data_IF_777464796947
#
_entry.id   IF_777464796947
#
_cell.length_a   1.000
_cell.length_b   1.000
_cell.length_c   1.000
_cell.angle_alpha   90.00
_cell.angle_beta   90.00
_cell.angle_gamma   90.00
#
_symmetry.space_group_name_H-M   'P 1'
#
loop_
_entity.id
_entity.type
_entity.pdbx_description
1 polymer ?
#
# COMPACT_ATOMS: atom_id res chain seq x y z
N UNK A 1 -8.12 -5.84 -14.95
CA UNK A 1 -8.97 -7.03 -15.74
C UNK A 1 -7.79 -7.75 -16.39
N UNK A 2 -6.57 -7.41 -16.66
CA UNK A 2 -5.39 -8.13 -17.69
C UNK A 2 -4.94 -9.01 -16.72
N UNK A 3 -4.82 -8.57 -15.75
CA UNK A 3 -4.19 -9.04 -14.26
C UNK A 3 -4.93 -10.35 -13.62
N UNK A 4 -6.03 -10.49 -14.10
CA UNK A 4 -7.04 -11.85 -13.00
C UNK A 4 -6.70 -12.74 -15.31
N UNK A 5 -6.60 -12.75 -15.84
CA UNK A 5 -7.22 -13.70 -16.78
C UNK A 5 -5.20 -13.83 -17.03
N UNK A 6 -4.45 -13.44 -16.89
CA UNK A 6 -2.66 -13.58 -17.57
C UNK A 6 -1.42 -13.25 -16.35
N UNK A 7 -0.48 -14.14 -16.70
CA UNK A 7 0.69 -13.55 -15.98
C UNK A 7 0.99 -12.07 -15.77
N UNK A 8 1.18 -11.38 -14.60
CA UNK A 8 1.40 -10.18 -14.69
C UNK A 8 2.43 -9.41 -15.49
N UNK A 9 3.15 -10.06 -15.75
CA UNK A 9 4.42 -9.47 -16.79
C UNK A 9 3.97 -9.80 -18.37
N UNK A 10 3.15 -10.85 -18.80
CA UNK A 10 2.54 -10.50 -19.70
C UNK A 10 1.46 -9.72 -20.14
N UNK A 11 0.49 -9.10 -18.93
CA UNK A 11 -0.73 -8.42 -18.76
C UNK A 11 -0.05 -7.05 -19.18
N UNK A 12 1.74 -6.77 -18.43
CA UNK A 12 2.20 -4.82 -18.83
C UNK A 12 2.83 -5.05 -20.20
N UNK A 13 3.46 -5.99 -20.67
CA UNK A 13 3.53 -6.30 -22.23
C UNK A 13 2.23 -5.92 -22.85
N UNK A 14 1.29 -6.59 -22.79
CA UNK A 14 0.20 -6.29 -23.44
C UNK A 14 -0.07 -5.10 -23.75
N UNK A 15 -0.37 -4.31 -22.39
CA UNK A 15 -0.81 -3.09 -22.38
C UNK A 15 0.37 -2.12 -22.56
N UNK A 16 1.54 -2.56 -22.71
CA UNK A 16 2.53 -1.48 -23.24
C UNK A 16 2.10 -1.24 -24.91
N UNK A 17 2.10 -3.06 -25.38
CA UNK A 17 1.95 -2.91 -26.74
C UNK A 17 0.51 -1.91 -27.57
N UNK A 18 -0.67 -2.78 -26.32
CA UNK A 18 -1.52 -1.69 -27.17
C UNK A 18 -1.70 -0.63 -27.10
N UNK A 19 -1.03 0.38 -25.84
CA UNK A 19 -0.59 1.57 -25.90
C UNK A 19 -0.45 2.14 -26.86
N UNK A 20 0.63 1.81 -27.11
CA UNK A 20 2.12 2.20 -28.09
C UNK A 20 0.98 1.80 -29.68
N UNK A 21 0.07 1.15 -30.27
CA UNK A 21 -0.77 0.63 -31.04
C UNK A 21 -1.72 1.54 -31.20
N UNK A 22 -2.74 2.24 -30.09
CA UNK A 22 -3.57 3.30 -29.83
C UNK A 22 -3.43 4.43 -30.06
N UNK A 23 -1.93 4.62 -29.32
CA UNK A 23 -1.42 5.91 -29.23
C UNK A 23 -0.99 6.34 -30.98
N UNK A 24 -0.47 5.17 -32.04
CA UNK A 24 0.13 5.34 -32.97
C UNK A 24 -0.65 5.51 -33.94
N UNK A 25 -2.44 5.05 -34.10
CA UNK A 25 -3.23 4.92 -34.55
C UNK A 25 -4.08 6.43 -34.36
N UNK A 26 -4.25 6.93 -33.12
CA UNK A 26 -4.85 8.48 -33.17
C UNK A 26 -3.81 8.88 -33.57
N UNK A 27 -2.87 9.21 -33.28
CA UNK A 27 -1.86 10.38 -33.56
C UNK A 27 -1.76 10.65 -35.32
N UNK A 28 -1.15 9.03 -35.91
CA UNK A 28 -1.41 9.15 -37.77
C UNK A 28 -2.87 9.19 -37.94
N UNK A 29 -3.59 8.77 -37.83
CA UNK A 29 -4.63 8.16 -38.46
C UNK A 29 -6.00 9.26 -38.16
N UNK A 30 -6.32 9.01 -36.36
CA UNK A 30 -7.85 9.48 -36.03
C UNK A 30 -8.02 11.31 -35.95
N UNK A 31 -6.71 11.44 -35.71
CA UNK A 31 -6.39 13.15 -35.28
C UNK A 31 -6.23 13.63 -37.10
N UNK A 32 -5.68 13.48 -38.07
CA UNK A 32 -5.30 13.88 -39.31
C UNK A 32 -6.81 13.74 -39.92
N UNK A 33 -7.54 12.24 -39.79
CA UNK A 33 -8.86 12.41 -40.61
C UNK A 33 -9.92 13.44 -39.51
N UNK A 34 -10.00 13.37 -38.63
CA UNK A 34 -11.00 13.89 -38.02
C UNK A 34 -10.72 15.69 -38.01
N UNK A 35 -9.84 15.81 -38.24
CA UNK A 35 -9.26 17.41 -38.83
C UNK A 35 -9.20 17.78 -40.03
N UNK A 36 -9.70 16.79 -40.97
CA UNK A 36 -9.94 16.96 -42.57
C UNK A 36 -8.62 17.21 -43.07
N UNK A 37 -7.68 16.58 -42.41
CA UNK A 37 -5.99 16.33 -42.89
C UNK A 37 -5.78 15.53 -43.70
N UNK A 38 -4.88 15.27 -44.96
CA UNK A 38 -4.50 13.67 -45.75
C UNK A 38 -3.61 13.31 -44.31
N UNK A 39 -4.33 11.49 -44.50
CA UNK A 39 -3.49 10.62 -43.44
C UNK A 39 -2.53 9.74 -43.91
N UNK A 40 -1.61 10.14 -43.85
CA UNK A 40 -0.09 9.87 -43.75
C UNK A 40 0.23 8.56 -42.76
N UNK A 41 0.99 7.36 -43.37
CA UNK A 41 0.89 6.05 -42.05
C UNK A 41 1.91 5.35 -42.50
N UNK A 42 3.63 5.76 -42.01
CA UNK A 42 4.65 5.75 -42.25
C UNK A 42 5.27 5.72 -44.20
N UNK A 43 4.81 6.83 -44.09
CA UNK A 43 4.81 7.61 -45.69
C UNK A 43 4.00 7.08 -46.47
N UNK A 44 2.98 6.66 -46.24
CA UNK A 44 2.19 6.07 -47.05
C UNK A 44 0.82 6.76 -47.16
N UNK A 45 0.04 7.55 -48.08
CA UNK A 45 -1.09 8.08 -48.11
C UNK A 45 -2.33 7.14 -48.04
N UNK A 46 -3.03 7.17 -47.08
CA UNK A 46 -4.28 6.65 -46.85
C UNK A 46 -5.37 7.42 -47.04
N UNK A 47 -5.84 7.25 -48.47
CA UNK A 47 -7.11 7.87 -48.96
C UNK A 47 -8.38 7.47 -48.35
N UNK A 48 -8.91 7.55 -46.87
CA UNK A 48 -9.78 7.15 -46.09
C UNK A 48 -11.48 7.97 -46.59
N UNK A 49 -10.99 8.65 -47.53
CA UNK A 49 -12.66 9.36 -47.89
C UNK A 49 -13.56 8.42 -48.35
N UNK A 50 -13.46 7.45 -49.02
CA UNK A 50 -14.45 6.34 -49.17
C UNK A 50 -14.79 5.29 -47.98
N UNK A 51 -14.26 5.72 -46.84
CA UNK A 51 -14.63 5.11 -45.56
C UNK A 51 -14.80 5.75 -44.57
N UNK A 52 -15.45 7.40 -44.79
CA UNK A 52 -15.85 8.49 -43.73
C UNK A 52 -16.98 8.23 -43.11
N UNK A 53 -18.09 7.69 -43.98
CA UNK A 53 -19.30 7.07 -43.19
C UNK A 53 -19.02 5.98 -42.47
N UNK A 54 -18.13 5.15 -42.25
CA UNK A 54 -18.11 3.46 -41.59
C UNK A 54 -17.31 4.41 -40.08
N UNK A 55 -16.37 5.25 -40.60
CA UNK A 55 -15.51 5.80 -39.36
C UNK A 55 -16.33 6.79 -38.15
N UNK A 56 -17.18 7.25 -38.76
CA UNK A 56 -17.93 7.92 -38.04
C UNK A 56 -18.99 7.35 -37.15
N UNK A 57 -19.16 5.87 -38.27
CA UNK A 57 -20.38 4.62 -37.66
C UNK A 57 -19.69 4.37 -36.23
N UNK A 58 -18.55 3.77 -36.57
CA UNK A 58 -17.54 2.66 -35.49
C UNK A 58 -17.44 4.01 -34.59
N UNK A 59 -17.12 5.29 -34.84
CA UNK A 59 -16.41 6.15 -33.21
C UNK A 59 -17.65 6.33 -32.71
N UNK A 60 -19.24 6.86 -33.43
CA UNK A 60 -19.98 6.57 -32.64
C UNK A 60 -20.61 5.40 -31.17
N UNK A 61 -20.53 4.02 -32.48
CA UNK A 61 -20.80 3.03 -31.54
C UNK A 61 -19.71 2.68 -30.25
N UNK A 62 -18.17 3.13 -30.82
CA UNK A 62 -17.12 3.58 -29.78
C UNK A 62 -18.02 4.26 -28.51
N UNK A 63 -18.08 5.28 -29.01
CA UNK A 63 -18.48 5.72 -27.90
C UNK A 63 -19.66 5.78 -27.12
N UNK A 64 -20.51 5.20 -27.68
CA UNK A 64 -22.04 4.59 -27.07
C UNK A 64 -21.19 3.66 -25.87
N UNK A 65 -20.47 2.34 -26.47
CA UNK A 65 -19.72 1.38 -25.69
C UNK A 65 -19.11 2.06 -24.40
N UNK A 66 -18.24 3.17 -24.74
CA UNK A 66 -17.93 4.03 -24.12
C UNK A 66 -18.89 4.22 -22.62
N UNK A 67 -19.72 4.90 -22.89
CA UNK A 67 -20.72 5.54 -22.24
C UNK A 67 -21.54 4.47 -21.28
N UNK A 68 -21.82 3.51 -22.38
CA UNK A 68 -22.30 1.96 -21.24
C UNK A 68 -21.79 1.55 -20.56
N UNK A 69 -20.53 1.16 -20.89
CA UNK A 69 -19.08 0.92 -19.77
C UNK A 69 -19.24 1.58 -18.54
N UNK A 70 -18.92 3.22 -18.72
CA UNK A 70 -19.03 4.16 -18.08
C UNK A 70 -20.60 3.81 -17.00
N UNK A 71 -21.43 3.70 -17.43
CA UNK A 71 -23.06 3.83 -16.34
C UNK A 71 -23.05 2.58 -15.86
N UNK A 72 -22.32 1.62 -16.29
CA UNK A 72 -23.18 0.03 -15.97
C UNK A 72 -21.47 -0.30 -15.12
N UNK A 73 -20.74 0.52 -15.15
CA UNK A 73 -19.15 0.36 -14.23
C UNK A 73 -19.87 0.16 -12.64
N UNK A 74 -19.12 -1.13 -12.30
CA UNK A 74 -19.45 -0.84 -10.73
C UNK A 74 -19.01 0.00 -9.96
N UNK A 75 -19.71 0.75 -9.23
CA UNK A 75 -19.61 1.62 -7.75
C UNK A 75 -18.09 0.74 -7.56
N UNK A 76 -16.88 1.50 -7.45
CA UNK A 76 -15.96 1.49 -6.86
C UNK A 76 -16.31 0.55 -5.43
N UNK A 77 -15.31 0.03 -5.22
CA UNK A 77 -16.42 -1.77 -3.97
C UNK A 77 -15.75 -0.88 -2.88
N UNK A 78 -16.29 -1.31 -1.89
CA UNK A 78 -15.90 -0.58 -0.68
C UNK A 78 -14.42 -0.55 0.24
N UNK A 79 -13.73 -1.23 -0.48
CA UNK A 79 -12.63 -1.34 -0.36
C UNK A 79 -11.21 -0.43 -1.29
N UNK A 80 -11.88 -0.61 -3.00
CA UNK A 80 -11.59 0.95 -3.18
C UNK A 80 -11.69 2.49 -2.95
N UNK A 81 -13.25 2.40 -2.40
CA UNK A 81 -13.86 3.63 -1.63
C UNK A 81 -12.62 3.91 -0.29
N UNK A 82 -12.56 2.77 0.40
CA UNK A 82 -12.05 3.04 1.80
C UNK A 82 -10.48 3.53 1.48
N UNK A 83 -9.97 2.37 0.54
CA UNK A 83 -8.27 3.07 0.45
C UNK A 83 -8.35 4.64 -0.17
N UNK A 84 -8.73 4.62 -1.31
CA UNK A 84 -9.18 6.69 -1.39
C UNK A 84 -9.30 7.57 -0.60
N UNK A 85 -10.31 7.58 0.41
CA UNK A 85 -10.82 8.34 1.07
C UNK A 85 -9.94 8.13 2.35
N UNK A 86 -8.90 6.93 3.00
CA UNK A 86 -8.13 7.16 3.96
C UNK A 86 -7.04 7.60 3.35
N UNK A 87 -6.82 7.36 2.04
CA UNK A 87 -5.13 8.25 1.32
C UNK A 87 -5.38 9.82 1.67
N UNK A 88 -6.56 9.73 1.05
CA UNK A 88 -6.51 11.59 0.91
C UNK A 88 -6.75 12.42 2.83
N UNK A 89 -7.68 11.44 3.66
CA UNK A 89 -7.48 12.04 4.86
C UNK A 89 -6.62 11.99 5.80
N UNK A 90 -5.60 11.43 5.04
CA UNK A 90 -4.22 10.96 5.22
C UNK A 90 -2.94 11.80 4.39
N UNK A 91 -2.91 12.30 3.72
CA UNK A 91 -2.50 13.59 2.39
C UNK A 91 -2.80 14.94 3.51
N UNK A 92 -4.32 14.67 3.38
CA UNK A 92 -4.74 15.89 4.17
C UNK A 92 -3.88 16.08 5.81
N UNK A 93 -4.15 14.68 6.77
CA UNK A 93 -3.14 14.73 8.02
C UNK A 93 -2.06 15.08 7.78
N UNK A 94 -1.16 14.63 7.01
CA UNK A 94 0.29 14.99 6.42
C UNK A 94 0.28 16.08 6.43
N UNK A 95 -0.75 17.00 5.53
CA UNK A 95 -0.11 18.32 5.24
C UNK A 95 -0.46 19.25 6.58
N UNK A 96 -1.53 18.74 6.98
CA UNK A 96 -1.37 19.77 8.22
C UNK A 96 -1.03 19.13 9.84
N UNK A 97 0.23 18.56 9.83
CA UNK A 97 1.50 17.88 10.70
C UNK A 97 2.59 18.56 10.29
N UNK A 98 3.05 19.39 8.80
CA UNK A 98 4.03 20.30 8.71
C UNK A 98 3.37 21.40 9.87
N UNK A 99 2.44 21.87 9.99
CA UNK A 99 1.87 23.32 10.52
C UNK A 99 1.86 23.13 12.09
N UNK A 100 1.39 21.99 13.09
CA UNK A 100 1.62 22.07 14.12
C UNK A 100 1.73 20.70 14.67
N UNK A 101 3.17 21.10 15.40
CA UNK A 101 3.95 20.82 16.60
C UNK A 101 3.23 22.05 17.68
N UNK A 102 2.10 21.14 18.12
CA UNK A 102 1.78 21.87 19.43
C UNK A 102 2.24 21.35 20.36
N UNK A 103 3.38 21.91 20.77
CA UNK A 103 3.61 21.57 22.18
C UNK A 103 2.54 21.94 23.30
N UNK A 104 1.58 21.21 23.47
CA UNK A 104 0.25 21.22 24.57
C UNK A 104 -0.32 19.90 24.57
N UNK A 105 -0.08 19.58 25.99
CA UNK A 105 -0.35 18.56 26.57
C UNK A 105 -0.14 17.19 25.72
N UNK A 106 0.82 17.00 25.88
CA UNK A 106 1.44 15.46 25.90
C UNK A 106 1.36 14.41 26.98
N UNK A 107 0.18 14.96 28.18
CA UNK A 107 0.12 14.29 29.30
C UNK A 107 -0.01 12.84 28.29
N UNK A 108 0.90 12.01 28.77
CA UNK A 108 1.31 10.54 28.69
C UNK A 108 0.07 9.68 27.37
N UNK A 109 1.34 9.56 26.46
CA UNK A 109 0.97 8.70 25.41
C UNK A 109 0.90 8.73 24.18
N UNK A 110 1.47 9.52 23.44
CA UNK A 110 1.78 8.82 21.55
C UNK A 110 2.50 8.78 22.00
N UNK A 111 3.37 7.65 22.43
CA UNK A 111 4.56 6.74 22.60
C UNK A 111 4.80 6.24 21.94
N UNK A 112 4.37 6.18 20.54
CA UNK A 112 3.52 4.61 19.13
C UNK A 112 3.58 5.46 18.14
N UNK A 113 5.00 5.21 17.38
CA UNK A 113 4.35 5.60 15.83
C UNK A 113 4.03 4.44 15.20
N UNK A 114 3.19 4.49 13.82
CA UNK A 114 3.20 3.30 13.34
C UNK A 114 3.34 3.66 11.88
N UNK A 115 4.43 3.18 11.94
CA UNK A 115 4.80 3.65 10.10
C UNK A 115 4.32 2.37 8.84
N UNK A 116 3.68 2.29 8.16
CA UNK A 116 2.76 0.88 7.60
C UNK A 116 2.15 1.07 6.34
N UNK A 117 2.08 0.53 5.59
CA UNK A 117 1.17 0.22 4.22
C UNK A 117 -0.25 0.37 3.79
N UNK A 118 -0.34 -0.36 2.78
CA UNK A 118 -1.72 -0.07 2.54
C UNK A 118 -2.69 -1.21 3.48
N UNK A 119 -1.83 -2.65 3.93
CA UNK A 119 -2.92 -3.03 5.03
C UNK A 119 -3.35 -2.19 6.48
N UNK A 120 -1.91 -1.41 6.60
CA UNK A 120 -2.14 -0.84 7.96
C UNK A 120 -3.00 0.65 7.60
N UNK A 121 -2.98 1.04 6.41
CA UNK A 121 -3.81 2.36 6.37
C UNK A 121 -5.39 1.58 6.20
N UNK A 122 -6.22 0.31 5.77
CA UNK A 122 -6.96 -0.31 5.92
C UNK A 122 -7.51 -0.27 7.44
N UNK A 123 -6.54 -0.28 8.73
CA UNK A 123 -7.03 -0.46 9.63
C UNK A 123 -6.99 0.76 10.50
N UNK A 124 -6.76 1.84 9.68
CA UNK A 124 -7.07 3.34 10.29
C UNK A 124 -8.13 3.55 11.40
N UNK A 125 -9.46 3.28 10.68
CA UNK A 125 -10.46 3.50 11.91
C UNK A 125 -10.49 2.23 12.94
N UNK A 126 -9.98 0.94 12.70
CA UNK A 126 -9.49 0.60 14.08
C UNK A 126 -7.95 0.87 14.91
N UNK A 127 -7.35 1.44 14.25
CA UNK A 127 -6.20 2.23 15.28
C UNK A 127 -6.87 3.42 15.73
N UNK A 128 -7.63 4.05 15.27
CA UNK A 128 -7.71 5.55 15.98
C UNK A 128 -8.90 5.12 17.20
N UNK A 129 -9.87 3.63 17.14
CA UNK A 129 -10.61 3.02 18.00
C UNK A 129 -10.09 2.14 19.33
N UNK A 130 -9.20 1.77 18.73
CA UNK A 130 -8.26 0.71 19.92
C UNK A 130 -6.80 1.02 20.41
N UNK A 131 -6.60 2.06 19.30
CA UNK A 131 -4.99 2.65 19.93
C UNK A 131 -5.18 4.22 19.60
N UNK A 132 -5.93 5.09 19.97
CA UNK A 132 -6.06 6.11 19.90
C UNK A 132 -4.96 7.84 19.98
N UNK A 133 -3.84 7.22 20.87
CA UNK A 133 -2.76 7.69 20.81
C UNK A 133 -1.37 7.58 20.47
N UNK A 134 -1.68 6.50 19.01
CA UNK A 134 -0.69 5.69 18.09
C UNK A 134 -0.55 7.06 17.22
N UNK A 135 0.46 7.12 16.72
CA UNK A 135 0.82 8.17 15.69
C UNK A 135 0.53 7.49 14.58
N UNK A 136 -0.16 7.08 13.57
CA UNK A 136 -0.42 6.25 12.23
C UNK A 136 0.10 7.20 10.67
N UNK A 137 1.16 6.79 10.55
CA UNK A 137 1.68 7.16 9.24
C UNK A 137 1.64 5.97 7.86
N UNK A 138 0.52 5.82 7.18
CA UNK A 138 0.52 4.81 6.57
C UNK A 138 0.05 4.92 5.31
N UNK A 139 0.70 4.31 3.75
CA UNK A 139 0.32 5.03 2.47
C UNK A 139 0.11 3.36 1.61
N UNK A 140 -1.15 3.56 0.58
CA UNK A 140 -0.66 2.77 -0.27
C UNK A 140 0.56 2.35 -0.99
N UNK A 141 0.59 0.81 -1.34
CA UNK A 141 1.84 0.18 -1.98
C UNK A 141 3.33 0.91 -1.40
N UNK A 142 3.13 1.46 -0.27
CA UNK A 142 4.72 1.38 0.77
C UNK A 142 5.67 1.04 0.38
N UNK A 143 6.72 1.06 0.00
CA UNK A 143 8.04 0.00 0.30
C UNK A 143 8.53 0.34 1.62
N UNK A 144 9.84 -0.79 1.45
CA UNK A 144 10.65 -0.17 2.74
C UNK A 144 11.58 1.12 2.60
N UNK A 145 12.07 0.90 1.48
CA UNK A 145 12.32 2.42 0.78
C UNK A 145 12.27 3.54 1.44
N UNK A 146 10.73 4.10 0.97
CA UNK A 146 10.18 4.80 1.67
C UNK A 146 9.40 4.95 3.02
N UNK A 147 9.23 3.80 3.46
CA UNK A 147 9.32 4.21 5.37
C UNK A 147 10.61 4.14 5.49
N UNK A 148 11.62 4.23 5.56
CA UNK A 148 12.77 4.12 5.87
C UNK A 148 13.04 5.83 5.79
N UNK A 149 12.64 6.40 4.51
CA UNK A 149 12.90 7.85 4.25
C UNK A 149 11.79 8.57 5.11
N UNK A 150 10.76 8.02 5.93
CA UNK A 150 10.17 8.73 6.96
C UNK A 150 10.63 8.59 8.09
N UNK A 151 10.73 7.05 8.34
CA UNK A 151 11.41 6.49 9.57
C UNK A 151 12.93 7.89 9.99
N UNK A 152 14.15 8.15 9.15
CA UNK A 152 14.71 9.24 8.93
C UNK A 152 14.36 10.26 9.03
N UNK A 153 13.34 10.58 8.66
CA UNK A 153 12.63 12.35 8.18
C UNK A 153 11.83 12.67 9.94
N UNK A 154 11.86 11.55 10.93
CA UNK A 154 11.14 11.48 12.06
C UNK A 154 12.55 11.24 13.05
N UNK A 155 13.12 10.75 13.10
CA UNK A 155 14.85 10.46 13.46
C UNK A 155 14.64 12.24 13.78
N UNK A 156 15.53 12.55 12.50
CA UNK A 156 16.36 14.05 12.22
C UNK A 156 15.28 15.32 12.91
N UNK A 157 14.09 14.85 12.92
CA UNK A 157 13.33 15.79 13.40
C UNK A 157 12.88 15.76 15.06
N UNK A 158 13.62 14.55 15.44
CA UNK A 158 13.08 14.49 17.01
C UNK A 158 11.55 14.43 17.41
N UNK A 159 10.45 13.89 16.21
CA UNK A 159 9.32 13.26 16.20
C UNK A 159 8.91 11.79 16.30
N UNK A 160 10.09 11.57 16.44
CA UNK A 160 9.76 9.27 16.80
C UNK A 160 9.53 9.18 17.80
N UNK A 161 8.23 8.27 18.07
CA UNK A 161 8.15 7.79 19.37
C UNK A 161 9.19 6.67 19.73
N UNK A 162 9.34 6.58 21.16
CA UNK A 162 10.39 5.75 21.67
C UNK A 162 9.95 4.33 21.32
N UNK A 163 9.10 4.01 20.75
CA UNK A 163 8.23 2.80 20.24
C UNK A 163 7.75 2.98 18.98
N UNK A 164 8.57 2.34 17.91
CA UNK A 164 8.23 2.36 16.43
C UNK A 164 7.48 0.84 15.85
N UNK A 165 6.62 1.21 15.44
CA UNK A 165 5.81 -0.30 14.93
C UNK A 165 6.10 -0.35 13.35
N UNK A 166 6.43 -1.09 12.87
CA UNK A 166 7.07 -1.27 11.51
C UNK A 166 6.02 -2.01 10.82
N UNK A 167 5.11 -1.68 9.67
CA UNK A 167 3.77 -2.52 9.74
C UNK A 167 3.98 -2.34 7.94
N UNK A 168 5.08 -3.17 7.48
CA UNK A 168 5.64 -2.92 6.13
C UNK A 168 6.27 -4.29 5.79
N UNK A 169 5.84 -4.50 4.24
CA UNK A 169 6.54 -6.10 3.85
C UNK A 169 5.94 -6.52 3.57
N UNK A 170 4.57 -6.43 2.99
CA UNK A 170 3.91 -7.41 1.60
C UNK A 170 4.24 -6.73 0.10
N UNK A 171 4.80 -5.79 0.74
CA UNK A 171 5.09 -5.02 -1.14
C UNK A 171 6.93 -4.97 -1.59
N UNK A 172 7.54 -5.50 -0.12
CA UNK A 172 8.76 -5.51 -1.17
C UNK A 172 9.70 -6.33 -0.33
N UNK A 173 9.35 -7.69 -0.85
CA UNK A 173 9.55 -9.34 0.28
C UNK A 173 10.79 -9.87 -0.92
N UNK A 174 11.43 -9.10 -1.37
CA UNK A 174 12.79 -9.51 -2.42
C UNK A 174 14.27 -9.20 -1.86
N UNK A 175 14.27 -8.59 -0.65
CA UNK A 175 15.06 -7.74 -0.08
C UNK A 175 15.05 -7.44 1.58
N UNK A 176 14.16 -7.90 2.16
CA UNK A 176 13.56 -7.87 3.32
C UNK A 176 14.30 -7.70 4.26
N UNK A 177 15.61 -8.41 4.39
CA UNK A 177 16.48 -8.97 5.02
C UNK A 177 17.34 -7.68 5.63
N UNK A 178 17.94 -7.04 4.32
CA UNK A 178 18.79 -5.91 4.30
C UNK A 178 17.44 -4.98 4.82
N UNK A 179 16.56 -4.71 4.07
CA UNK A 179 15.69 -3.66 4.34
C UNK A 179 15.41 -3.30 5.77
N UNK A 180 14.87 -4.35 6.61
CA UNK A 180 14.93 -4.22 7.99
C UNK A 180 15.79 -3.76 9.26
N UNK A 181 17.39 -4.11 8.30
CA UNK A 181 18.53 -4.39 9.04
C UNK A 181 18.71 -2.84 8.98
N UNK A 182 18.84 -2.10 7.53
CA UNK A 182 18.56 -0.32 8.15
C UNK A 182 17.79 0.26 8.63
N UNK A 183 17.01 -0.09 9.49
CA UNK A 183 15.59 0.53 10.24
C UNK A 183 16.34 -0.37 11.45
N UNK A 184 17.06 -1.53 11.84
CA UNK A 184 17.54 -1.71 12.98
C UNK A 184 19.12 -0.93 13.49
N UNK A 185 19.88 -0.99 12.24
CA UNK A 185 20.73 0.36 12.66
C UNK A 185 20.77 1.68 13.04
N UNK A 186 19.85 2.16 12.27
CA UNK A 186 19.26 3.26 12.24
C UNK A 186 18.48 3.78 13.75
N UNK A 187 18.05 2.86 14.00
CA UNK A 187 17.27 3.22 15.78
C UNK A 187 18.24 3.77 16.81
N UNK A 188 17.65 4.61 16.91
CA UNK A 188 18.67 5.97 18.24
C UNK A 188 18.24 4.54 19.73
N UNK A 189 19.51 4.58 20.50
CA UNK A 189 19.40 4.64 21.81
C UNK A 189 18.06 4.91 22.37
N UNK A 190 17.63 4.14 23.25
CA UNK A 190 16.33 4.34 24.82
C UNK A 190 15.19 4.13 23.88
N UNK A 191 15.13 3.34 22.71
CA UNK A 191 13.86 3.20 21.21
C UNK A 191 13.50 1.33 21.08
N UNK A 192 12.33 1.28 21.04
CA UNK A 192 11.98 0.05 20.39
C UNK A 192 11.46 0.10 19.08
N UNK A 193 11.68 -0.91 18.87
CA UNK A 193 11.47 -1.98 17.26
C UNK A 193 10.30 -2.61 17.42
N UNK A 194 8.77 -2.60 16.90
CA UNK A 194 7.92 -3.58 16.80
C UNK A 194 8.12 -3.87 15.25
N UNK A 195 8.30 -5.09 14.94
CA UNK A 195 8.07 -5.88 13.18
C UNK A 195 6.71 -6.44 13.00
N UNK A 196 5.61 -6.05 12.32
CA UNK A 196 5.03 -6.68 11.68
C UNK A 196 4.53 -7.76 11.03
N UNK A 197 4.93 -8.87 10.92
CA UNK A 197 4.68 -10.15 9.92
C UNK A 197 3.90 -9.94 8.76
N UNK A 198 4.24 -9.50 7.51
CA UNK A 198 3.63 -10.07 6.39
C UNK A 198 2.93 -10.79 6.30
N UNK A 199 1.40 -10.77 5.82
CA UNK A 199 0.15 -11.54 5.19
C UNK A 199 0.06 -11.78 3.52
N UNK A 200 0.32 -12.69 2.41
CA UNK A 200 -0.21 -12.62 1.49
C UNK A 200 -0.71 -14.58 0.80
N UNK A 201 -2.03 -14.36 0.79
CA UNK A 201 -2.72 -15.67 0.31
C UNK A 201 -1.78 -16.07 -0.74
N UNK A 202 -1.92 -15.60 -1.95
CA UNK A 202 -1.28 -16.19 -3.31
C UNK A 202 0.38 -16.40 -3.33
N UNK A 203 1.22 -15.09 -2.18
CA UNK A 203 2.47 -15.69 -2.14
C UNK A 203 3.23 -16.22 -0.62
N UNK A 204 2.46 -17.48 -0.11
CA UNK A 204 2.64 -17.99 0.85
C UNK A 204 4.04 -17.80 1.56
N UNK A 205 4.92 -18.98 0.04
CA UNK A 205 6.44 -18.65 0.39
C UNK A 205 7.16 -18.24 0.79
N UNK A 206 6.95 -16.70 0.08
CA UNK A 206 8.11 -15.91 0.62
C UNK A 206 7.66 -15.09 2.01
N UNK A 207 6.08 -14.81 2.07
CA UNK A 207 5.48 -14.43 3.25
C UNK A 207 6.14 -15.21 4.51
N UNK A 208 6.38 -16.65 4.05
CA UNK A 208 6.59 -17.37 5.42
C UNK A 208 8.13 -17.01 5.67
N UNK A 209 8.92 -17.35 4.79
CA UNK A 209 10.30 -16.86 4.78
C UNK A 209 10.70 -15.64 5.77
N UNK A 210 9.57 -14.51 5.53
CA UNK A 210 10.09 -13.19 5.58
C UNK A 210 9.47 -13.30 7.12
N UNK A 211 8.55 -13.85 7.57
CA UNK A 211 8.33 -13.98 9.10
C UNK A 211 9.29 -15.06 10.10
N UNK A 212 9.46 -16.26 9.09
CA UNK A 212 10.58 -16.95 10.03
C UNK A 212 11.73 -16.05 10.62
N UNK A 213 12.37 -14.90 9.51
CA UNK A 213 13.66 -14.20 9.55
C UNK A 213 13.27 -13.50 10.86
N UNK A 214 12.21 -12.54 10.31
CA UNK A 214 11.83 -11.61 11.52
C UNK A 214 11.38 -11.97 12.80
N UNK A 215 10.74 -13.26 13.41
CA UNK A 215 10.59 -13.86 14.33
C UNK A 215 12.11 -14.78 15.32
N UNK A 216 13.47 -14.70 14.04
CA UNK A 216 14.76 -14.81 14.74
C UNK A 216 15.46 -13.72 15.04
N UNK A 217 14.43 -12.50 15.36
CA UNK A 217 15.41 -11.06 14.75
C UNK A 217 15.10 -10.56 17.04
N UNK A 218 14.32 -11.21 17.51
CA UNK A 218 14.25 -10.99 18.98
C UNK A 218 15.41 -11.66 19.92
N UNK A 219 16.22 -12.70 19.12
CA UNK A 219 16.61 -13.43 19.97
C UNK A 219 18.42 -12.61 19.69
N UNK A 220 18.78 -12.04 18.82
CA UNK A 220 19.48 -11.35 18.64
C UNK A 220 19.91 -9.59 19.03
N UNK A 221 18.56 -8.93 18.95
CA UNK A 221 17.97 -8.02 19.56
C UNK A 221 17.03 -7.83 20.53
N UNK A 222 17.19 -6.97 21.93
CA UNK A 222 16.63 -7.36 22.74
C UNK A 222 15.45 -6.40 22.73
N UNK A 223 15.32 -5.29 22.16
CA UNK A 223 14.67 -4.36 21.83
C UNK A 223 13.18 -4.36 20.75
N UNK A 224 13.68 -5.68 20.35
CA UNK A 224 12.58 -6.02 19.10
C UNK A 224 11.43 -6.64 19.51
N UNK A 225 10.54 -6.46 19.00
CA UNK A 225 9.34 -7.50 19.37
C UNK A 225 8.24 -7.52 17.93
N UNK A 226 8.12 -8.81 17.95
CA UNK A 226 7.54 -8.95 16.44
C UNK A 226 5.51 -9.37 16.67
N UNK A 227 4.94 -8.56 16.22
CA UNK A 227 3.56 -8.27 15.96
C UNK A 227 3.58 -9.68 14.95
N UNK A 228 2.96 -10.93 15.02
CA UNK A 228 2.77 -11.69 14.12
C UNK A 228 1.51 -11.94 13.73
N UNK A 229 1.31 -11.00 12.70
CA UNK A 229 0.29 -10.67 11.65
C UNK A 229 0.00 -11.97 11.18
N UNK A 230 1.08 -12.52 10.51
CA UNK A 230 0.80 -13.98 9.61
C UNK A 230 0.16 -14.99 10.37
N UNK A 231 0.56 -15.06 11.72
CA UNK A 231 -0.21 -16.40 12.29
C UNK A 231 -1.80 -15.94 12.69
N UNK A 232 -1.84 -14.68 13.00
CA UNK A 232 -3.49 -14.21 13.23
C UNK A 232 -3.92 -14.60 11.73
N UNK A 233 -3.62 -13.90 11.01
CA UNK A 233 -4.08 -13.89 9.48
C UNK A 233 -4.55 -15.35 9.22
N UNK A 234 -3.87 -16.20 9.24
CA UNK A 234 -3.63 -17.59 8.81
C UNK A 234 -4.94 -18.25 9.63
N UNK A 235 -5.36 -17.86 10.86
CA UNK A 235 -6.07 -18.21 11.88
C UNK A 235 -7.21 -17.88 11.94
N UNK A 236 -7.43 -17.11 10.85
CA UNK A 236 -8.30 -16.36 10.27
C UNK A 236 -9.12 -16.21 8.80
N UNK A 237 -9.46 -17.63 8.23
CA UNK A 237 -9.57 -17.83 7.28
C UNK A 237 -11.05 -17.07 6.50
N UNK A 238 -12.42 -16.49 7.47
CA UNK A 238 -12.93 -15.94 7.18
C UNK A 238 -12.74 -14.29 6.21
N UNK A 239 -12.17 -13.74 7.19
CA UNK A 239 -11.50 -12.46 7.01
C UNK A 239 -10.73 -12.56 5.63
N UNK A 240 -10.74 -13.39 4.73
CA UNK A 240 -10.18 -13.41 3.56
C UNK A 240 -11.31 -13.32 2.43
N UNK A 241 -12.51 -14.02 2.69
CA UNK A 241 -13.50 -14.06 1.67
C UNK A 241 -13.57 -12.85 0.56
N UNK A 242 -13.78 -13.78 -0.65
CA UNK A 242 -13.81 -12.46 -1.61
C UNK A 242 -12.69 -11.27 -1.66
N UNK A 243 -11.40 -11.54 -0.89
CA UNK A 243 -10.51 -10.43 -1.69
C UNK A 243 -9.30 -11.12 -2.54
N UNK A 244 -8.73 -10.20 -2.29
CA UNK A 244 -6.72 -10.49 -3.04
C UNK A 244 -5.68 -11.44 -2.29
N UNK A 245 -6.74 -11.38 -1.17
CA UNK A 245 -5.49 -12.46 0.06
C UNK A 245 -4.57 -11.51 0.65
N UNK A 246 -4.22 -10.41 0.27
CA UNK A 246 -3.31 -9.68 1.35
C UNK A 246 -4.26 -8.64 1.86
N UNK A 247 -5.31 -7.55 1.63
CA UNK A 247 -6.40 -7.47 1.92
C UNK A 247 -7.67 -7.78 2.67
N UNK A 248 -7.93 -7.15 4.01
CA UNK A 248 -9.13 -8.35 4.55
C UNK A 248 -10.30 -8.01 3.99
N UNK A 249 -11.20 -8.76 4.23
CA UNK A 249 -12.60 -8.05 3.72
C UNK A 249 -13.00 -6.60 4.54
N UNK A 250 -13.93 -5.95 4.01
CA UNK A 250 -14.43 -4.66 4.95
C UNK A 250 -16.13 -5.22 5.10
N UNK A 251 -16.26 -6.58 4.74
CA UNK A 251 -18.08 -6.67 5.12
C UNK A 251 -18.11 -7.09 6.62
N UNK A 252 -17.20 -6.53 7.29
CA UNK A 252 -16.81 -6.32 8.91
C UNK A 252 -15.56 -5.76 9.67
N UNK A 253 -15.67 -5.40 10.40
CA UNK A 253 -14.55 -4.53 11.18
C UNK A 253 -13.65 -6.00 11.17
N UNK A 254 -13.96 -6.99 11.66
CA UNK A 254 -13.27 -8.19 12.03
C UNK A 254 -11.49 -8.03 11.92
N UNK A 255 -11.69 -8.06 10.45
CA UNK A 255 -9.97 -8.50 10.27
C UNK A 255 -9.06 -6.83 10.66
N UNK A 256 -9.79 -5.76 10.25
CA UNK A 256 -8.85 -4.39 10.96
C UNK A 256 -8.63 -4.49 12.79
N UNK A 257 -9.72 -5.22 13.42
CA UNK A 257 -9.64 -5.30 14.76
C UNK A 257 -8.95 -6.22 14.92
N UNK A 258 -8.54 -7.37 14.41
CA UNK A 258 -8.00 -8.22 14.63
C UNK A 258 -6.14 -7.68 14.32
N UNK A 259 -5.79 -6.99 13.23
CA UNK A 259 -4.86 -6.71 13.18
C UNK A 259 -4.02 -5.63 13.67
N UNK A 260 -4.83 -4.65 14.30
CA UNK A 260 -4.89 -3.64 15.35
C UNK A 260 -4.71 -4.25 16.72
N UNK A 261 -5.13 -5.59 17.15
CA UNK A 261 -5.16 -5.83 18.46
C UNK A 261 -3.74 -6.61 18.29
N UNK A 262 -3.23 -7.01 17.23
CA UNK A 262 -2.35 -7.82 17.18
C UNK A 262 -0.94 -6.83 17.38
N UNK A 263 -0.67 -6.25 17.05
CA UNK A 263 0.05 -4.89 17.21
C UNK A 263 -0.13 -4.58 18.39
N UNK A 264 -1.30 -4.18 19.12
CA UNK A 264 -1.66 -3.37 20.65
C UNK A 264 -0.62 -4.83 21.59
N UNK A 265 -0.82 -5.98 20.82
CA UNK A 265 -0.51 -7.22 22.15
C UNK A 265 1.15 -7.20 22.13
N UNK A 266 1.67 -6.68 20.71
CA UNK A 266 3.04 -6.47 20.72
C UNK A 266 3.32 -5.11 21.34
N UNK A 267 2.45 -4.09 21.16
CA UNK A 267 3.22 -2.85 22.46
C UNK A 267 3.00 -3.24 23.63
N UNK A 268 2.29 -3.81 23.89
CA UNK A 268 2.24 -4.14 25.57
C UNK A 268 3.19 -4.98 25.91
N UNK A 269 3.62 -6.12 25.11
CA UNK A 269 5.20 -6.79 25.15
C UNK A 269 6.07 -5.96 24.85
N UNK A 270 6.55 -5.17 24.05
CA UNK A 270 7.85 -4.46 24.07
C UNK A 270 7.73 -3.32 25.39
N UNK A 271 7.09 -2.88 25.70
CA UNK A 271 6.92 -2.56 26.70
C UNK A 271 7.62 -2.87 28.18
N UNK A 272 7.36 -4.12 28.15
CA UNK A 272 8.33 -4.99 28.94
C UNK A 272 9.96 -5.30 28.45
N UNK A 273 10.45 -5.49 27.77
CA UNK A 273 12.10 -5.26 26.98
C UNK A 273 12.76 -4.17 26.97
N UNK A 274 14.24 -4.46 27.40
CA UNK A 274 14.74 -3.31 27.05
C UNK A 274 14.82 -2.33 26.32
N UNK A 275 14.62 -0.62 26.22
CA UNK A 275 15.15 -0.31 24.68
C UNK A 275 16.89 -0.71 24.36
N UNK A 276 16.86 -0.01 23.32
CA UNK A 276 18.50 -0.59 22.47
C UNK A 276 19.14 0.44 23.26
N UNK A 277 19.80 -0.52 23.50
CA UNK A 277 21.28 0.66 24.64
C UNK A 277 21.31 0.38 25.89
N UNK A 278 20.13 -0.32 26.27
CA UNK A 278 19.51 -0.93 27.41
C UNK A 278 19.80 -2.41 27.79
N UNK A 279 21.15 -2.75 29.26
CA UNK A 279 20.94 -3.98 29.41
C UNK A 279 20.13 -4.58 30.02
N UNK A 280 19.90 -5.92 30.10
CA UNK A 280 18.76 -6.40 30.84
C UNK A 280 19.03 -6.30 32.41
N UNK A 281 18.09 -5.72 33.01
CA UNK A 281 18.34 -5.40 34.34
C UNK A 281 17.17 -6.91 35.27
#
# INVERSE_FOLDING_TARGET
IFTQLMSNGFAVVLTVILSLVFSTLSYYVIEPFLAGKPVKLFGIYLDLSPYKKWLYGSSAVLALITLITVATAPAMGNFETGLLVNSLQQAQTNLNRTHTVTAGDAGALSDVTVIGDSVALRSSAAFSSLLPNAQLDAAVSRSFDNAFEIFQNEISSGTLSKTTVLAIGVNSLDHYQEDIQQFIDALPDGYRLIIVTPYNASDKAKVKQARDYELSLPKTYNYITIADWYKTATSHPEIWNGTDGVHYSDANTTGADLYVKTIQKAINKSAKRPAKGESNS
#
